data_IF_775027386059
#
_entry.id   IF_775027386059
#
_cell.length_a   1.000
_cell.length_b   1.000
_cell.length_c   1.000
_cell.angle_alpha   90.00
_cell.angle_beta   90.00
_cell.angle_gamma   90.00
#
_symmetry.space_group_name_H-M   'P 1'
#
loop_
_entity.id
_entity.type
_entity.pdbx_description
1 polymer ?
#
# COMPACT_ATOMS: atom_id res chain seq x y z
N UNK A 1 -1.66 -4.01 12.16
CA UNK A 1 -1.19 -2.78 11.78
C UNK A 1 -0.08 -3.26 10.57
N UNK A 2 -1.09 -2.74 9.47
CA UNK A 2 0.24 -2.74 8.18
C UNK A 2 1.63 -2.00 8.45
N UNK A 3 2.47 -2.65 8.36
CA UNK A 3 3.67 -2.10 8.55
C UNK A 3 4.44 -2.00 7.25
N UNK A 4 4.45 -1.15 6.40
CA UNK A 4 5.01 -0.66 5.11
C UNK A 4 6.19 -0.51 5.41
N UNK A 5 7.39 -1.26 5.82
CA UNK A 5 9.02 -0.73 6.38
C UNK A 5 9.62 -0.86 5.02
N UNK A 6 9.56 0.87 4.96
CA UNK A 6 10.28 1.39 4.01
C UNK A 6 12.16 1.68 5.25
N UNK A 7 13.00 1.26 5.19
CA UNK A 7 14.50 1.34 5.77
C UNK A 7 14.66 2.29 7.11
N UNK A 8 13.52 2.77 7.68
CA UNK A 8 13.98 3.47 8.66
C UNK A 8 12.87 4.79 9.33
N UNK A 9 11.39 5.07 8.58
CA UNK A 9 10.47 5.59 8.92
C UNK A 9 9.89 5.05 9.16
N UNK A 10 9.27 5.62 10.64
CA UNK A 10 8.26 5.00 11.95
C UNK A 10 6.97 6.40 11.16
N UNK A 11 6.03 5.89 9.87
CA UNK A 11 4.97 6.41 9.54
C UNK A 11 4.30 6.62 10.52
N UNK A 12 4.05 7.80 11.05
CA UNK A 12 2.91 8.32 11.66
C UNK A 12 1.80 7.96 10.30
N UNK A 13 0.72 7.19 10.62
CA UNK A 13 -0.46 6.96 9.95
C UNK A 13 -1.05 8.36 10.24
N UNK A 14 -0.81 9.05 9.36
CA UNK A 14 -1.36 10.46 9.36
C UNK A 14 -3.19 9.82 9.27
N UNK A 15 -3.97 10.67 9.87
CA UNK A 15 -5.51 10.33 9.46
C UNK A 15 -6.26 10.17 7.92
N UNK A 16 -5.43 10.59 7.33
CA UNK A 16 -5.50 10.94 5.69
C UNK A 16 -4.78 9.50 4.83
N UNK A 17 -5.28 9.09 5.30
CA UNK A 17 -4.91 7.40 4.37
C UNK A 17 -5.88 7.15 3.52
N UNK A 18 -6.39 7.62 2.25
CA UNK A 18 -7.54 6.89 1.19
C UNK A 18 -6.61 5.69 1.26
N UNK A 19 -8.06 4.38 1.10
CA UNK A 19 -7.97 3.08 1.16
C UNK A 19 -8.87 2.10 0.10
N UNK A 20 -8.62 1.37 -0.81
CA UNK A 20 -9.70 0.87 -1.47
C UNK A 20 -8.87 -0.77 -1.58
N UNK A 21 -10.43 -1.70 -1.68
CA UNK A 21 -9.87 -2.91 -1.58
C UNK A 21 -10.68 -3.71 -2.47
N UNK A 22 -9.56 -4.61 -2.91
CA UNK A 22 -11.06 -5.81 -4.11
C UNK A 22 -10.52 -7.03 -3.47
N UNK A 23 -11.51 -8.16 -4.09
CA UNK A 23 -11.48 -9.25 -3.59
C UNK A 23 -12.07 -10.01 -4.78
N UNK A 24 -10.59 -11.06 -5.51
CA UNK A 24 -11.24 -11.23 -6.68
C UNK A 24 -11.58 -12.89 -6.39
N UNK A 25 -12.23 -13.60 -6.61
CA UNK A 25 -12.36 -15.28 -6.41
C UNK A 25 -11.77 -15.88 -7.93
N UNK A 26 -10.80 -16.75 -8.03
CA UNK A 26 -10.66 -17.66 -9.31
C UNK A 26 -10.26 -19.31 -9.07
N UNK A 27 -10.70 -20.10 -9.81
CA UNK A 27 -10.52 -21.71 -9.65
C UNK A 27 -9.68 -21.68 -8.89
N UNK A 28 -10.12 -21.13 -7.31
CA UNK A 28 -9.50 -22.26 -6.10
C UNK A 28 -8.73 -21.30 -5.40
N UNK A 29 -8.40 -20.04 -5.77
CA UNK A 29 -7.55 -19.30 -5.61
C UNK A 29 -8.41 -17.85 -5.23
N UNK A 30 -8.17 -16.83 -4.05
CA UNK A 30 -9.16 -15.94 -3.54
C UNK A 30 -7.55 -14.91 -3.42
N UNK A 31 -7.26 -13.68 -4.38
CA UNK A 31 -6.67 -12.65 -4.14
C UNK A 31 -7.38 -11.12 -3.36
N UNK A 32 -7.09 -10.90 -2.94
CA UNK A 32 -6.98 -9.69 -2.17
C UNK A 32 -6.07 -8.88 -2.23
N UNK A 33 -6.53 -7.27 -2.61
CA UNK A 33 -6.14 -6.48 -3.07
C UNK A 33 -5.89 -5.31 -1.99
N UNK A 34 -5.33 -4.15 -1.53
CA UNK A 34 -5.45 -3.31 -0.84
C UNK A 34 -4.35 -1.99 -1.11
N UNK A 35 -5.22 -1.34 -1.67
CA UNK A 35 -4.41 0.42 -1.99
C UNK A 35 -4.74 0.78 -0.78
N UNK A 36 -3.21 1.80 -1.00
CA UNK A 36 -2.84 2.52 0.38
C UNK A 36 -2.71 4.23 -0.86
N UNK A 37 -3.25 5.43 -0.52
CA UNK A 37 -3.04 6.02 -1.46
C UNK A 37 -2.72 7.21 -0.06
N UNK A 38 -1.70 8.09 -0.30
CA UNK A 38 -1.13 9.10 0.19
C UNK A 38 -0.56 10.51 -0.41
N UNK A 39 -1.07 11.37 0.33
CA UNK A 39 -1.39 12.41 -0.43
C UNK A 39 -0.31 13.98 0.42
N UNK A 40 -0.70 13.49 1.50
CA UNK A 40 0.77 13.81 2.72
C UNK A 40 1.85 13.23 2.29
N UNK A 41 2.88 14.18 1.36
CA UNK A 41 4.14 13.25 1.36
C UNK A 41 5.64 14.08 1.72
N UNK A 42 5.30 15.24 2.29
CA UNK A 42 6.32 15.72 3.05
C UNK A 42 7.30 15.28 3.62
N UNK A 43 7.30 13.99 4.31
CA UNK A 43 8.30 12.75 4.99
C UNK A 43 8.93 12.19 3.77
N UNK A 44 8.91 12.25 2.30
CA UNK A 44 9.26 11.88 0.86
C UNK A 44 11.08 12.80 0.67
N UNK A 45 12.11 11.61 1.14
CA UNK A 45 13.25 12.49 0.79
C UNK A 45 13.28 12.46 -0.85
N UNK A 46 14.02 13.87 -0.73
CA UNK A 46 14.15 14.33 -2.06
C UNK A 46 13.20 14.63 -3.21
N UNK A 47 11.62 14.43 -2.47
CA UNK A 47 10.81 14.90 -3.63
C UNK A 47 10.88 15.80 -4.48
N UNK A 48 11.35 17.06 -3.93
CA UNK A 48 11.76 18.30 -4.76
C UNK A 48 12.70 17.20 -6.09
N UNK A 49 13.20 16.30 -6.36
CA UNK A 49 13.48 15.56 -7.86
C UNK A 49 12.45 15.36 -8.40
N UNK A 50 10.95 15.33 -8.10
CA UNK A 50 10.50 14.71 -8.74
C UNK A 50 9.39 15.55 -8.96
N UNK A 51 9.48 16.38 -10.07
CA UNK A 51 8.40 17.76 -10.64
C UNK A 51 7.13 17.21 -10.71
N UNK A 52 6.03 17.86 -10.33
CA UNK A 52 4.73 17.65 -10.43
C UNK A 52 4.26 16.20 -9.11
N UNK A 53 4.93 15.99 -8.62
CA UNK A 53 4.63 14.40 -7.66
C UNK A 53 3.49 15.55 -6.56
N UNK A 54 2.19 14.50 -6.51
CA UNK A 54 1.20 14.82 -5.84
C UNK A 54 0.87 13.94 -4.90
N UNK A 55 1.20 12.67 -4.85
CA UNK A 55 0.60 11.52 -4.01
C UNK A 55 2.00 10.56 -4.20
N UNK A 56 1.59 9.49 -3.59
CA UNK A 56 2.12 7.83 -3.19
C UNK A 56 1.15 7.03 -3.02
N UNK A 57 1.19 5.84 -3.48
CA UNK A 57 0.46 4.62 -3.16
C UNK A 57 1.67 3.39 -3.00
N UNK A 58 0.98 2.57 -2.50
CA UNK A 58 1.31 1.47 -2.24
C UNK A 58 0.03 0.33 -1.96
N UNK A 59 0.11 -1.08 -3.13
CA UNK A 59 -0.74 -1.94 -2.88
C UNK A 59 0.32 -3.44 -2.18
N UNK A 60 -0.91 -3.93 -1.32
CA UNK A 60 -0.33 -4.86 -0.41
C UNK A 60 -1.38 -6.16 -1.55
N UNK A 61 -0.87 -7.09 -2.03
CA UNK A 61 -1.94 -8.21 -2.54
C UNK A 61 -1.09 -9.26 -1.44
N UNK A 62 -2.46 -10.11 -1.37
CA UNK A 62 -2.48 -10.99 -0.75
C UNK A 62 -2.90 -12.42 -1.75
N UNK A 63 -3.10 -13.75 -1.94
CA UNK A 63 -3.11 -14.78 -2.60
C UNK A 63 -3.40 -15.77 -1.77
N UNK A 64 -4.76 -16.22 -1.44
CA UNK A 64 -5.50 -17.71 -0.66
C UNK A 64 -5.53 -18.35 -1.72
N UNK A 65 -4.35 -19.84 -1.30
CA UNK A 65 -5.22 -21.23 -1.81
C UNK A 65 -5.40 -22.03 -0.67
N UNK A 66 -6.04 -23.41 -1.13
CA UNK A 66 -6.34 -24.43 -0.28
C UNK A 66 -5.20 -24.91 0.60
N UNK A 67 -3.43 -24.42 -0.11
CA UNK A 67 -2.35 -25.04 0.21
C UNK A 67 -1.88 -23.79 0.69
N UNK A 68 -1.43 -22.63 0.55
CA UNK A 68 -0.95 -21.70 0.75
C UNK A 68 -1.77 -20.28 1.22
N UNK A 69 -1.02 -19.42 1.58
CA UNK A 69 -1.39 -18.06 1.28
C UNK A 69 -0.03 -17.23 0.67
N UNK A 70 0.09 -16.08 -0.06
CA UNK A 70 1.57 -15.75 -0.37
C UNK A 70 0.73 -14.18 -0.65
#
# INVERSE_FOLDING_TARGET
>A
MFRLFLGHFQFRLTEDIETFSTLEKNHGRIEARKCYLIKDIDWLDNREKWAGLRCVFAVKRTVETKYKTT
#
